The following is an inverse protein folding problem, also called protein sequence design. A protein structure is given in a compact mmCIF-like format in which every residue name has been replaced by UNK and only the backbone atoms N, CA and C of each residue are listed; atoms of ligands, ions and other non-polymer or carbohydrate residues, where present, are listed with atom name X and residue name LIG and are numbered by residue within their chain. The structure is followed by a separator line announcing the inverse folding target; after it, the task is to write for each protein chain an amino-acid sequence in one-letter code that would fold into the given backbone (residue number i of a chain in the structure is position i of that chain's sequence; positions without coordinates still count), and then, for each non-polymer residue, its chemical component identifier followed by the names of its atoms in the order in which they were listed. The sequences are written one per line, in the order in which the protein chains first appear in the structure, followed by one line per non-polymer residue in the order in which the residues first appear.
data_IF_805031701280
#
_entry.id   IF_805031701280
#
_cell.length_a   1.000
_cell.length_b   1.000
_cell.length_c   1.000
_cell.angle_alpha   90.00
_cell.angle_beta   90.00
_cell.angle_gamma   90.00
#
_symmetry.space_group_name_H-M   'P 1'
#
loop_
_entity.id
_entity.type
_entity.pdbx_description
1 polymer ?
#
# COMPACT_ATOMS: atom_id res chain seq x y z
N UNK A 1 -6.41 -8.34 6.37
CA UNK A 1 -7.44 -8.01 5.05
C UNK A 1 -7.05 -6.65 4.37
N UNK A 2 -6.79 -7.09 3.17
CA UNK A 2 -6.43 -5.94 1.71
C UNK A 2 -7.35 -5.98 0.50
N UNK A 3 -7.81 -4.52 0.41
CA UNK A 3 -8.50 -4.54 -0.40
C UNK A 3 -8.07 -2.78 -1.24
N UNK A 4 -8.15 -3.06 -2.59
CA UNK A 4 -8.21 -2.31 -3.84
C UNK A 4 -9.12 -1.69 -4.65
N UNK A 5 -9.21 -0.07 -4.34
CA UNK A 5 -10.15 0.42 -5.17
C UNK A 5 -9.41 1.36 -5.88
N UNK A 6 -9.91 1.55 -6.82
CA UNK A 6 -9.23 2.71 -8.16
C UNK A 6 -10.16 3.76 -8.16
N UNK A 7 -9.36 4.86 -8.90
CA UNK A 7 -10.12 6.42 -9.12
C UNK A 7 -9.70 7.33 -7.65
N UNK A 8 -9.23 6.77 -6.92
CA UNK A 8 -9.65 7.51 -5.39
C UNK A 8 -8.78 8.96 -5.82
N UNK A 9 -9.72 9.87 -5.16
CA UNK A 9 -8.64 11.56 -5.10
C UNK A 9 -8.20 11.08 -3.59
N UNK A 10 -6.99 11.91 -3.44
CA UNK A 10 -5.90 12.02 -2.50
C UNK A 10 -5.63 13.66 -2.33
N UNK A 11 -6.17 13.92 -0.81
CA UNK A 11 -5.01 15.41 -0.54
C UNK A 11 -4.27 14.84 0.60
N UNK A 12 -3.40 15.68 1.10
CA UNK A 12 -2.35 16.30 2.19
C UNK A 12 -2.69 17.36 2.94
N UNK A 13 -1.63 17.41 3.76
CA UNK A 13 -1.76 19.24 4.50
C UNK A 13 -1.14 20.39 3.25
N UNK A 14 -0.92 19.95 2.31
CA UNK A 14 -0.69 21.13 1.12
C UNK A 14 -1.69 21.31 -0.01
N UNK A 15 -2.69 20.19 0.09
CA UNK A 15 -3.88 20.14 -0.78
C UNK A 15 -3.96 19.09 -1.57
N UNK A 16 -4.65 19.26 -2.68
CA UNK A 16 -4.72 17.96 -3.65
C UNK A 16 -3.74 17.31 -4.59
N UNK A 17 -3.45 15.84 -4.48
CA UNK A 17 -2.25 15.34 -4.83
C UNK A 17 -2.85 14.58 -6.46
N UNK A 18 -2.32 15.45 -7.32
CA UNK A 18 -2.70 14.48 -8.64
C UNK A 18 -1.85 13.14 -8.83
N UNK A 19 -2.69 12.28 -9.33
CA UNK A 19 -1.94 11.25 -10.20
C UNK A 19 -1.42 11.20 -11.74
N UNK A 20 -0.64 10.80 -12.20
CA UNK A 20 -0.29 10.79 -13.58
C UNK A 20 -1.47 10.01 -14.66
N UNK A 21 -1.70 8.81 -13.67
CA UNK A 21 -2.98 8.16 -14.39
C UNK A 21 -4.25 8.12 -13.69
N UNK A 22 -4.35 7.42 -12.55
CA UNK A 22 -5.38 7.45 -11.57
C UNK A 22 -4.37 7.09 -10.24
N UNK A 23 -5.61 6.91 -9.20
CA UNK A 23 -4.97 6.57 -7.80
C UNK A 23 -5.28 5.09 -7.47
N UNK A 24 -4.94 4.14 -7.01
CA UNK A 24 -5.37 2.84 -6.60
C UNK A 24 -5.09 2.94 -5.07
N UNK A 25 -6.05 2.94 -4.30
CA UNK A 25 -6.06 3.15 -2.82
C UNK A 25 -6.28 1.40 -2.32
N UNK A 26 -4.79 1.02 -1.56
CA UNK A 26 -4.94 -0.29 -1.06
C UNK A 26 -4.90 0.16 0.71
N UNK A 27 -6.14 -0.62 0.82
CA UNK A 27 -6.46 -0.55 2.30
C UNK A 27 -6.22 -1.64 2.97
N UNK A 28 -5.51 -1.32 4.30
CA UNK A 28 -4.48 -2.64 4.85
C UNK A 28 -4.71 -2.65 6.16
N UNK A 29 -4.42 -4.02 6.81
CA UNK A 29 -4.09 -4.14 8.59
C UNK A 29 -3.10 -5.06 8.49
N UNK A 30 -1.87 -4.63 9.29
CA UNK A 30 -0.76 -4.80 9.33
C UNK A 30 -0.80 -5.57 11.25
N UNK A 31 -0.73 -6.71 10.96
CA UNK A 31 -0.16 -7.15 12.53
C UNK A 31 1.14 -7.27 12.93
N UNK A 32 1.84 -7.32 14.09
CA UNK A 32 3.06 -7.80 14.09
C UNK A 32 2.63 -8.63 15.40
N UNK A 33 3.02 -10.26 14.36
CA UNK A 33 3.25 -11.44 15.61
C UNK A 33 4.52 -11.64 16.12
N UNK A 34 5.75 -11.30 15.64
CA UNK A 34 6.91 -11.21 15.99
C UNK A 34 7.10 -11.33 17.80
N UNK A 35 8.07 -11.29 17.89
CA UNK A 35 8.83 -11.04 19.59
C UNK A 35 9.55 -9.35 19.25
N UNK A 36 9.84 -8.67 18.16
CA UNK A 36 10.46 -7.67 18.58
C UNK A 36 9.66 -6.25 17.87
N UNK A 37 9.50 -5.13 18.38
CA UNK A 37 9.64 -4.11 17.40
C UNK A 37 9.50 -3.88 15.86
N UNK A 38 8.70 -3.47 14.61
CA UNK A 38 8.85 -3.72 13.47
C UNK A 38 8.46 -2.30 12.78
N UNK A 39 8.98 -2.01 12.13
CA UNK A 39 7.97 -0.66 11.04
C UNK A 39 7.74 -1.09 10.07
N UNK A 40 7.03 -0.71 9.75
CA UNK A 40 5.75 -0.85 8.84
C UNK A 40 5.86 0.27 7.23
N UNK A 41 6.09 0.02 6.23
CA UNK A 41 6.27 1.31 5.43
C UNK A 41 5.49 0.87 4.26
N UNK A 42 5.01 1.80 3.25
CA UNK A 42 4.22 1.35 2.14
C UNK A 42 5.09 0.40 1.31
N UNK A 43 6.43 1.40 1.25
CA UNK A 43 6.92 0.69 0.16
C UNK A 43 7.36 -0.61 0.07
N UNK A 44 7.42 -1.53 1.77
CA UNK A 44 6.92 -3.12 1.54
C UNK A 44 5.68 -3.58 0.62
N UNK A 45 4.73 -2.04 0.05
CA UNK A 45 3.79 -3.51 -0.72
C UNK A 45 3.59 -2.91 -2.29
N UNK A 46 3.45 -3.72 -2.97
CA UNK A 46 3.37 -3.80 -4.75
C UNK A 46 2.01 -4.32 -4.78
N UNK A 47 1.38 -3.84 -5.70
CA UNK A 47 0.36 -3.90 -6.67
C UNK A 47 0.51 -4.66 -8.48
N UNK A 48 0.02 -5.83 -8.32
CA UNK A 48 0.08 -6.44 -10.01
C UNK A 48 -1.20 -6.19 -10.54
N UNK A 49 -0.63 -5.88 -11.41
CA UNK A 49 -2.24 -5.51 -12.63
C UNK A 49 -2.52 -7.10 -13.47
N UNK A 50 -4.13 -7.09 -13.86
CA UNK A 50 -4.37 -7.97 -15.11
C UNK A 50 -3.21 -8.03 -16.12
N UNK A 51 -2.82 -7.53 -16.46
CA UNK A 51 -1.36 -7.28 -17.82
C UNK A 51 0.05 -8.36 -16.80
N UNK A 52 0.00 -8.22 -15.54
CA UNK A 52 1.28 -8.72 -14.82
C UNK A 52 2.08 -7.62 -14.42
N UNK A 53 1.82 -6.17 -14.95
CA UNK A 53 2.45 -5.31 -14.81
C UNK A 53 2.82 -4.93 -13.14
N UNK A 54 3.61 -4.41 -12.41
CA UNK A 54 3.45 -4.54 -11.23
C UNK A 54 4.21 -2.89 -10.92
N UNK A 55 3.09 -2.44 -9.70
CA UNK A 55 3.25 -0.60 -9.78
C UNK A 55 3.64 -0.92 -8.21
N UNK A 56 4.74 0.61 -7.64
CA UNK A 56 5.01 0.40 -6.67
C UNK A 56 4.05 1.24 -5.43
N UNK A 57 4.06 1.71 -4.54
CA UNK A 57 3.52 2.53 -4.05
C UNK A 57 4.07 3.96 -4.12
N UNK A 58 3.06 5.05 -4.36
CA UNK A 58 3.22 6.17 -5.22
C UNK A 58 4.22 7.09 -3.73
N UNK A 59 5.43 8.02 -3.74
CA UNK A 59 5.78 8.72 -3.00
C UNK A 59 5.13 9.92 -2.49
N UNK A 60 3.75 10.49 -3.58
CA UNK A 60 3.50 11.67 -3.53
C UNK A 60 2.87 11.58 -2.91
N UNK A 61 2.25 10.22 -1.92
CA UNK A 61 0.85 10.23 -1.64
C UNK A 61 1.60 9.73 -0.11
N UNK A 62 2.40 10.07 0.38
CA UNK A 62 3.12 9.97 1.53
C UNK A 62 2.71 10.29 2.84
N UNK A 63 2.49 11.81 2.66
CA UNK A 63 1.78 12.89 3.90
C UNK A 63 0.07 12.68 3.28
N UNK A 64 -0.68 11.86 2.96
CA UNK A 64 -1.57 11.63 2.80
C UNK A 64 -2.48 11.49 3.35
N UNK A 65 -3.88 11.55 4.20
CA UNK A 65 -4.04 11.28 5.79
C UNK A 65 -4.58 9.61 5.19
N UNK A 66 -4.18 9.18 6.96
CA UNK A 66 -4.31 7.27 6.99
C UNK A 66 -3.24 6.86 6.31
N UNK A 67 -2.16 7.57 5.77
CA UNK A 67 -1.23 6.72 4.94
C UNK A 67 -0.39 6.29 5.90
N UNK A 68 -0.27 4.58 6.01
CA UNK A 68 0.65 3.55 6.82
C UNK A 68 2.53 3.99 5.90
N UNK A 69 2.62 5.14 5.66
CA UNK A 69 4.20 5.12 4.81
C UNK A 69 5.10 5.11 6.24
N UNK A 70 4.68 5.40 7.60
CA UNK A 70 6.24 5.13 8.22
C UNK A 70 5.33 4.84 9.72
N UNK A 71 4.63 3.68 10.33
CA UNK A 71 4.60 3.03 11.16
C UNK A 71 4.98 2.27 11.92
N UNK A 72 5.34 2.41 13.76
CA UNK A 72 6.09 1.35 14.36
C UNK A 72 4.84 0.81 14.80
N UNK A 73 4.67 -0.91 14.69
CA UNK A 73 4.10 -1.84 15.49
C UNK A 73 5.05 -2.93 16.72
N UNK A 74 4.77 -2.22 17.34
CA UNK A 74 4.75 -3.41 18.67
C UNK A 74 4.25 -4.89 19.22
N UNK A 75 4.81 -5.90 19.38
CA UNK A 75 4.62 -7.11 19.57
C UNK A 75 2.89 -7.21 19.80
N UNK A 76 2.30 -7.97 19.28
CA UNK A 76 0.76 -8.31 19.30
C UNK A 76 -0.06 -7.56 18.95
N UNK A 77 0.36 -5.96 18.50
CA UNK A 77 -0.47 -5.00 17.97
C UNK A 77 -0.48 -5.03 16.63
N UNK A 78 -1.09 -3.89 16.26
CA UNK A 78 -1.66 -4.21 14.95
C UNK A 78 -1.99 -2.68 14.53
N UNK A 79 -1.44 -2.54 13.03
CA UNK A 79 -1.62 -1.03 12.81
C UNK A 79 -3.08 -0.96 11.08
N UNK A 80 -3.63 -0.14 11.32
CA UNK A 80 -4.51 -0.11 10.04
C UNK A 80 -4.10 1.25 9.20
N UNK A 81 -4.08 1.12 8.21
CA UNK A 81 -3.89 2.16 7.23
C UNK A 81 -3.81 2.35 5.42
N UNK A 82 -3.86 3.31 4.44
CA UNK A 82 -3.64 3.17 2.90
C UNK A 82 -1.99 3.12 2.59
N UNK A 83 -1.93 2.80 1.47
CA UNK A 83 -1.22 2.94 0.07
C UNK A 83 -1.66 3.35 -0.94
N UNK A 84 -1.06 4.25 -1.82
CA UNK A 84 -1.63 4.91 -3.29
C UNK A 84 -0.63 4.11 -3.86
N UNK A 85 -1.21 4.07 -5.29
CA UNK A 85 -0.35 3.12 -5.91
C UNK A 85 -0.96 4.36 -7.41
N UNK A 86 0.18 5.06 -7.96
CA UNK A 86 -0.66 6.09 -9.18
C UNK A 86 -0.16 5.04 -10.47
N UNK A 87 -1.37 4.93 -11.52
CA UNK A 87 -1.39 3.41 -12.28
C UNK A 87 -2.23 4.03 -13.83
N UNK A 88 -1.70 3.62 -14.67
CA UNK A 88 -2.15 3.94 -15.78
C UNK A 88 -4.24 3.70 -15.91
N UNK A 89 -4.47 5.04 -16.17
CA UNK A 89 -5.92 5.15 -16.19
C UNK A 89 -6.78 3.26 -16.60
N UNK A 90 -7.70 3.08 -16.14
CA UNK A 90 -8.33 1.78 -16.73
C UNK A 90 -7.29 0.63 -15.94
N UNK A 91 -6.47 1.10 -15.29
CA UNK A 91 -5.78 -0.18 -14.35
C UNK A 91 -6.58 -1.00 -13.56
N UNK A 92 -6.51 -2.86 -13.58
CA UNK A 92 -7.35 -3.35 -12.78
C UNK A 92 -6.15 -4.31 -11.85
N UNK A 93 -5.73 -3.78 -10.50
CA UNK A 93 -5.35 -4.90 -9.92
C UNK A 93 -5.82 -5.99 -9.69
N UNK A 94 -5.02 -7.00 -9.58
CA UNK A 94 -5.57 -8.71 -9.63
C UNK A 94 -4.65 -8.98 -7.91
N UNK A 95 -3.30 -8.40 -7.50
CA UNK A 95 -2.67 -8.78 -6.42
C UNK A 95 -2.49 -7.90 -6.04
N UNK A 96 -2.03 -8.14 -4.67
CA UNK A 96 -1.20 -7.06 -3.28
C UNK A 96 -0.14 -8.20 -2.84
N UNK A 97 1.42 -7.82 -3.25
CA UNK A 97 2.19 -8.32 -2.80
C UNK A 97 2.82 -7.47 -1.58
N UNK A 98 3.27 -8.13 -0.15
CA UNK A 98 3.93 -7.30 0.81
C UNK A 98 5.13 -8.70 1.26
N UNK A 99 6.47 -7.71 1.67
CA UNK A 99 7.30 -8.17 1.43
C UNK A 99 7.81 -6.94 2.82
N UNK A 100 8.62 -8.45 4.02
CA UNK A 100 8.86 -7.33 5.08
C UNK A 100 10.20 -6.71 4.94
N UNK A 101 10.74 -8.05 4.37
CA UNK A 101 12.96 -7.20 4.22
C UNK A 101 12.72 -7.20 2.73
N UNK A 102 13.83 -6.69 1.84
CA UNK A 102 14.44 -6.99 1.00
C UNK A 102 14.77 -8.58 0.83
N UNK A 103 15.03 -9.56 1.90
CA UNK A 103 15.64 -11.07 1.59
C UNK A 103 14.61 -11.12 2.25
N UNK A 104 13.43 -11.33 2.51
CA UNK A 104 12.11 -12.39 2.54
C UNK A 104 11.23 -12.79 1.50
N UNK A 105 10.47 -13.52 1.50
CA UNK A 105 9.70 -14.15 0.12
C UNK A 105 8.78 -13.37 0.66
N UNK A 106 7.86 -12.54 -0.49
CA UNK A 106 6.69 -11.95 -0.55
C UNK A 106 5.55 -13.15 -0.50
N UNK A 107 4.59 -12.35 1.08
CA UNK A 107 3.23 -12.66 0.79
C UNK A 107 2.26 -12.64 -0.12
N UNK A 108 1.80 -13.17 -1.05
CA UNK A 108 0.47 -12.78 -2.34
C UNK A 108 -0.81 -12.71 -1.61
N UNK A 109 -1.87 -11.93 -1.96
CA UNK A 109 -2.83 -11.72 -1.84
C UNK A 109 -3.78 -11.22 -3.21
N UNK A 110 -4.46 -12.14 -3.50
CA UNK A 110 -5.04 -12.44 -5.13
C UNK A 110 -6.68 -11.66 -4.23
N UNK A 111 -6.64 -10.56 -5.17
CA UNK A 111 -7.88 -9.52 -4.99
C UNK A 111 -9.02 -10.18 -6.21
N UNK A 112 -10.31 -9.92 -5.50
CA UNK A 112 -11.42 -10.27 -6.10
C UNK A 112 -11.61 -9.77 -7.66
#
# INVERSE_FOLDING_TARGET
MMDVKCGASVSDGRGRVLPKGQFCRLSMTVRNDGSGVVTVVAAQTTVKDSNGKVHRASAATMGADGSIFLKQIHPGKKVTGVAYYDVPAGTKPVTVEFRGSALSSPAEVSLP
#
